data_IF_781783558226
#
_entry.id   IF_781783558226
#
_cell.length_a   1.000
_cell.length_b   1.000
_cell.length_c   1.000
_cell.angle_alpha   90.00
_cell.angle_beta   90.00
_cell.angle_gamma   90.00
#
_symmetry.space_group_name_H-M   'P 1'
#
loop_
_entity.id
_entity.type
_entity.pdbx_description
1 polymer ?
#
# COMPACT_ATOMS: atom_id res chain seq x y z
N UNK A 1 19.74 9.97 13.77
CA UNK A 1 18.47 9.60 13.97
C UNK A 1 18.38 8.41 13.32
N UNK A 2 17.47 7.13 14.89
CA UNK A 2 17.24 5.81 14.45
C UNK A 2 16.63 6.27 12.94
N UNK A 3 16.57 4.98 12.26
CA UNK A 3 15.45 4.93 11.17
C UNK A 3 14.29 4.14 12.00
N UNK A 4 12.86 4.68 11.83
CA UNK A 4 12.23 3.96 12.01
C UNK A 4 11.33 3.00 10.81
N UNK A 5 11.41 1.43 11.72
CA UNK A 5 10.49 0.70 10.39
C UNK A 5 9.13 0.34 11.20
N UNK A 6 8.00 0.20 10.09
CA UNK A 6 7.08 0.16 10.88
C UNK A 6 6.75 -1.83 9.74
N UNK A 7 6.17 -2.48 10.78
CA UNK A 7 5.74 -3.92 9.93
C UNK A 7 4.51 -3.93 10.03
N UNK A 8 3.59 -4.60 9.45
CA UNK A 8 2.54 -4.81 9.50
C UNK A 8 1.99 -5.56 8.35
N UNK A 9 1.04 -6.92 9.04
CA UNK A 9 -0.16 -7.32 8.11
C UNK A 9 -1.21 -7.22 8.14
N UNK A 10 -1.51 -6.64 6.53
CA UNK A 10 -2.96 -6.39 6.23
C UNK A 10 -3.86 -6.89 5.77
N UNK A 11 -4.98 -7.20 5.90
CA UNK A 11 -5.76 -7.86 5.29
C UNK A 11 -7.09 -7.05 4.39
N UNK A 12 -7.05 -7.22 3.70
CA UNK A 12 -8.33 -6.43 2.83
C UNK A 12 -9.51 -7.41 2.07
N UNK A 13 -10.37 -7.36 2.16
CA UNK A 13 -11.23 -7.46 1.62
C UNK A 13 -11.88 -7.24 0.59
N UNK A 14 -12.85 -8.42 -0.12
CA UNK A 14 -13.21 -8.39 -1.21
C UNK A 14 -13.77 -7.30 -2.18
N UNK A 15 -13.13 -6.91 -2.86
CA UNK A 15 -13.55 -5.70 -3.57
C UNK A 15 -13.68 -4.22 -3.13
N UNK A 16 -12.17 -3.91 -1.84
CA UNK A 16 -11.68 -3.18 -1.14
C UNK A 16 -10.38 -2.72 -1.88
N UNK A 17 -10.19 -2.34 -1.22
CA UNK A 17 -8.36 -1.45 -1.10
C UNK A 17 -8.66 -0.68 0.66
N UNK A 18 -6.93 -1.18 0.57
CA UNK A 18 -5.95 -0.45 1.62
C UNK A 18 -5.76 1.17 0.84
N UNK A 19 -5.41 1.89 2.05
CA UNK A 19 -5.30 3.42 1.53
C UNK A 19 -4.10 3.90 2.51
N UNK A 20 -2.64 4.02 2.38
CA UNK A 20 -1.89 3.98 2.84
C UNK A 20 -1.06 5.50 2.57
N UNK A 21 -1.35 6.28 3.35
CA UNK A 21 -0.92 7.82 3.41
C UNK A 21 -1.96 8.41 3.16
N UNK A 22 -2.20 9.27 3.32
CA UNK A 22 -3.27 10.93 3.56
C UNK A 22 -3.15 12.11 2.81
N UNK A 23 -2.17 12.01 1.46
CA UNK A 23 -1.61 12.99 0.68
C UNK A 23 -0.47 13.82 1.85
N UNK A 24 -0.49 13.86 2.84
CA UNK A 24 0.09 15.01 4.08
C UNK A 24 0.85 14.38 4.68
N UNK A 25 2.05 14.02 4.35
CA UNK A 25 3.34 13.00 5.05
C UNK A 25 4.64 13.27 4.42
N UNK A 26 5.55 13.11 5.01
CA UNK A 26 6.78 12.99 4.16
C UNK A 26 6.99 11.73 3.37
N UNK A 27 8.64 11.69 2.75
CA UNK A 27 8.68 10.61 2.03
C UNK A 27 8.94 9.04 2.50
N UNK A 28 8.83 8.13 1.94
CA UNK A 28 8.31 6.92 2.85
C UNK A 28 9.07 5.94 1.78
N UNK A 29 9.69 4.67 1.95
CA UNK A 29 9.60 3.54 1.18
C UNK A 29 9.23 2.67 1.88
N UNK A 30 8.09 1.53 1.05
CA UNK A 30 7.54 0.70 1.39
C UNK A 30 7.65 -0.45 0.56
N UNK A 31 7.55 -1.68 1.15
CA UNK A 31 7.75 -3.07 0.77
C UNK A 31 6.31 -3.74 1.20
N UNK A 32 6.15 -4.53 -0.10
CA UNK A 32 4.90 -4.90 -0.36
C UNK A 32 4.79 -6.48 -0.85
N UNK A 33 4.64 -6.92 0.29
CA UNK A 33 4.37 -8.47 -0.35
C UNK A 33 3.39 -9.00 -0.28
N UNK A 34 2.88 -9.75 -1.22
CA UNK A 34 1.47 -10.39 -1.36
C UNK A 34 1.76 -11.82 -0.94
N UNK A 35 1.00 -12.16 0.25
CA UNK A 35 1.11 -13.29 1.19
C UNK A 35 -0.15 -14.21 0.67
N UNK A 36 -0.97 -13.95 -0.25
CA UNK A 36 -2.68 -14.36 -0.35
C UNK A 36 -2.20 -15.02 -1.67
N UNK A 37 -3.48 -15.85 -1.79
CA UNK A 37 -3.29 -16.94 -3.38
C UNK A 37 -4.23 -15.98 -4.40
N UNK A 38 -4.75 -14.51 -4.07
CA UNK A 38 -4.66 -13.94 -5.26
C UNK A 38 -4.01 -12.73 -5.77
N UNK A 39 -4.22 -11.84 -6.78
CA UNK A 39 -3.32 -10.94 -6.96
C UNK A 39 -3.63 -9.59 -6.55
N UNK A 40 -2.76 -8.53 -6.30
CA UNK A 40 -3.53 -7.04 -5.60
C UNK A 40 -3.08 -6.48 -6.80
N UNK A 41 -3.68 -5.01 -7.30
CA UNK A 41 -3.65 -3.93 -7.42
C UNK A 41 -2.82 -3.25 -6.86
N UNK A 42 -1.89 -2.43 -7.27
CA UNK A 42 -0.67 -1.16 -6.47
C UNK A 42 -0.98 -0.05 -7.39
N UNK A 43 -1.24 0.74 -6.82
CA UNK A 43 -1.97 2.35 -7.26
C UNK A 43 -1.26 3.35 -6.48
N UNK A 44 -1.00 4.44 -7.03
CA UNK A 44 -0.21 6.19 -6.88
C UNK A 44 -1.72 6.95 -6.65
N UNK A 45 -1.78 7.48 -5.88
CA UNK A 45 -2.53 8.67 -5.60
C UNK A 45 -1.82 10.23 -5.31
N UNK A 46 -1.19 10.83 -6.44
CA UNK A 46 -0.02 11.96 -5.64
C UNK A 46 -1.41 13.15 -5.60
N UNK A 47 -0.45 14.01 -4.57
CA UNK A 47 -1.39 15.19 -4.56
C UNK A 47 -1.80 16.20 -5.09
N UNK A 48 -0.84 16.37 -6.48
CA UNK A 48 -1.15 16.77 -7.84
C UNK A 48 -2.61 16.61 -8.39
N UNK A 49 -3.15 15.34 -8.14
CA UNK A 49 -4.30 14.47 -8.51
C UNK A 49 -3.91 13.73 -9.68
N UNK A 50 -5.01 12.74 -10.21
CA UNK A 50 -4.75 11.49 -10.84
C UNK A 50 -4.56 10.20 -10.37
N UNK A 51 -4.37 9.31 -11.00
CA UNK A 51 -3.95 7.86 -10.14
C UNK A 51 -2.81 7.10 -11.14
N UNK A 52 -1.90 6.69 -11.01
CA UNK A 52 -0.89 5.67 -11.44
C UNK A 52 -0.58 4.39 -11.01
N UNK A 53 -0.73 3.65 -12.39
CA UNK A 53 -0.64 2.28 -11.90
C UNK A 53 0.42 1.61 -11.48
N UNK A 54 1.01 1.08 -10.63
CA UNK A 54 2.23 0.93 -10.44
C UNK A 54 2.49 -0.65 -10.89
N UNK A 55 1.83 -1.76 -9.97
CA UNK A 55 2.12 -3.09 -10.64
C UNK A 55 1.00 -4.02 -10.44
N UNK A 56 0.31 -5.06 -10.68
CA UNK A 56 -0.39 -5.92 -10.23
C UNK A 56 1.03 -6.64 -9.62
N UNK A 57 0.47 -7.14 -8.37
CA UNK A 57 1.68 -8.22 -7.65
C UNK A 57 0.85 -9.39 -7.76
N UNK A 58 1.35 -10.38 -7.69
CA UNK A 58 0.85 -11.51 -7.61
C UNK A 58 1.43 -12.47 -6.33
N UNK A 59 0.98 -13.38 -6.29
CA UNK A 59 1.13 -14.30 -4.82
C UNK A 59 2.38 -14.55 -4.71
N UNK A 60 2.96 -14.61 -3.77
CA UNK A 60 4.09 -14.61 -3.33
C UNK A 60 5.33 -13.11 -3.56
N UNK A 61 5.09 -12.67 -4.66
CA UNK A 61 5.48 -11.58 -5.25
C UNK A 61 5.77 -10.21 -4.02
N UNK A 62 6.71 -9.77 -4.36
CA UNK A 62 7.19 -8.75 -3.37
C UNK A 62 7.66 -7.45 -4.10
N UNK A 63 7.55 -5.89 -3.97
CA UNK A 63 7.78 -5.07 -4.84
C UNK A 63 7.88 -3.83 -3.42
N UNK A 64 9.34 -3.01 -4.14
CA UNK A 64 9.84 -1.51 -2.99
C UNK A 64 9.32 -0.35 -3.87
N UNK A 65 9.06 0.58 -3.19
CA UNK A 65 8.64 1.37 -3.92
C UNK A 65 9.14 2.49 -2.78
N UNK A 66 9.45 3.84 -3.53
CA UNK A 66 9.94 5.04 -2.94
C UNK A 66 8.35 5.78 -3.16
N UNK A 67 8.05 6.20 -1.96
CA UNK A 67 7.06 6.98 -1.96
C UNK A 67 7.59 8.67 -1.81
N UNK A 68 6.69 9.33 -2.77
CA UNK A 68 7.42 10.75 -2.78
C UNK A 68 6.22 11.12 -1.39
N UNK A 69 6.65 12.41 -0.97
CA UNK A 69 5.73 13.51 -0.11
C UNK A 69 4.65 13.31 -0.69
N UNK A 70 3.53 13.49 0.31
CA UNK A 70 1.79 13.94 -0.56
C UNK A 70 1.65 12.97 -1.25
N UNK A 71 1.75 11.71 -1.20
CA UNK A 71 1.55 10.29 -2.02
C UNK A 71 0.92 9.60 -1.28
N UNK A 72 -0.48 9.45 -1.85
CA UNK A 72 -1.26 8.07 -0.72
C UNK A 72 -0.91 6.69 -1.93
N UNK A 73 -0.97 5.50 -1.22
CA UNK A 73 -0.70 4.29 -1.87
C UNK A 73 -1.88 3.59 -1.66
N UNK A 74 -2.59 3.08 -2.85
CA UNK A 74 -3.60 2.13 -2.65
C UNK A 74 -3.25 0.75 -3.21
N UNK A 75 -3.67 -0.19 -2.68
CA UNK A 75 -3.38 -1.57 -2.76
C UNK A 75 -5.08 -2.17 -2.64
N UNK A 76 -5.39 -2.52 -3.99
CA UNK A 76 -7.36 -2.80 -4.42
C UNK A 76 -6.72 -4.24 -4.30
N UNK A 77 -8.02 -5.03 -4.15
CA UNK A 77 -8.50 -6.64 -4.00
C UNK A 77 -9.46 -6.33 -4.98
N UNK A 78 -9.48 -6.46 -6.04
CA UNK A 78 -10.29 -6.80 -7.08
C UNK A 78 -11.24 -8.36 -6.90
N UNK A 79 -10.56 -9.51 -6.49
CA UNK A 79 -10.56 -10.73 -6.06
C UNK A 79 -12.64 -10.55 -5.43
N UNK A 80 -12.76 -12.12 -5.01
CA UNK A 80 -13.50 -12.21 -4.22
C UNK A 80 -13.20 -12.71 -3.38
N UNK A 81 -12.44 -13.07 -3.14
CA UNK A 81 -11.61 -13.33 -1.24
C UNK A 81 -11.34 -12.46 -0.36
N UNK A 82 -11.25 -12.17 0.36
CA UNK A 82 -10.45 -11.30 1.36
C UNK A 82 -8.56 -12.19 1.14
N UNK A 83 -7.86 -10.96 1.06
CA UNK A 83 -6.10 -11.34 0.64
C UNK A 83 -5.54 -10.52 1.79
N UNK A 84 -4.13 -11.14 2.01
CA UNK A 84 -3.54 -10.38 2.91
C UNK A 84 -2.03 -10.12 2.01
N UNK A 85 -1.18 -8.69 2.72
CA UNK A 85 -0.09 -8.26 2.18
C UNK A 85 0.67 -7.96 3.32
N UNK A 86 2.07 -8.29 3.26
CA UNK A 86 2.75 -7.77 4.68
C UNK A 86 3.81 -6.58 3.73
N UNK A 87 3.54 -5.25 5.19
CA UNK A 87 3.88 -3.99 4.97
C UNK A 87 4.77 -3.67 5.89
N UNK A 88 6.24 -3.01 5.06
CA UNK A 88 7.71 -2.56 5.40
C UNK A 88 7.39 -1.78 5.20
N UNK A 89 7.22 -0.44 5.69
CA UNK A 89 7.39 0.89 6.01
C UNK A 89 8.61 1.87 6.73
N UNK A 90 9.73 2.45 5.81
CA UNK A 90 10.96 2.94 6.47
C UNK A 90 10.45 4.48 6.09
N UNK A 91 11.01 5.11 6.77
CA UNK A 91 10.89 6.81 6.58
C UNK A 91 9.70 7.24 7.52
N UNK A 92 8.97 8.25 6.73
CA UNK A 92 7.90 8.57 7.78
C UNK A 92 6.95 7.85 7.97
N UNK A 93 6.59 6.92 9.22
CA UNK A 93 5.65 6.13 9.53
C UNK A 93 4.58 6.40 10.21
N UNK A 94 4.63 7.73 10.58
CA UNK A 94 3.20 8.29 11.31
C UNK A 94 2.27 8.28 10.06
N UNK A 95 2.23 7.20 8.79
CA UNK A 95 1.64 7.66 7.91
C UNK A 95 -0.60 7.07 8.26
N UNK A 96 -1.33 7.78 7.57
CA UNK A 96 -2.56 7.29 7.52
C UNK A 96 -2.63 6.14 7.32
N UNK A 97 -3.64 4.98 7.53
CA UNK A 97 -3.74 3.49 7.21
C UNK A 97 -5.80 4.10 6.75
N UNK A 98 -6.30 2.95 6.11
CA UNK A 98 -7.15 3.27 6.19
C UNK A 98 -7.70 1.99 5.21
N UNK A 99 -8.89 1.87 4.69
CA UNK A 99 -9.65 1.26 3.99
C UNK A 99 -10.69 2.05 3.17
N UNK A 100 -11.11 2.10 1.92
CA UNK A 100 -11.87 2.19 0.95
C UNK A 100 -13.24 1.97 1.65
N UNK A 101 -13.58 0.33 1.92
CA UNK A 101 -14.99 0.36 2.61
C UNK A 101 -16.30 0.66 1.36
N UNK A 102 -16.34 -0.15 1.17
CA UNK A 102 -17.55 -0.64 -0.16
C UNK A 102 -18.64 -1.15 0.95
#
# INVERSE_FOLDING_TARGET
>A
MPFRTLNSTTYIKANDAFILGDNVHGRFNVSVTNTSIAPVDIWQYPLSGGRHSVVTLRPTEKIKLKVEENTSIRIENSSKEQVAVRLRVNGDVGLSMSYREN
#
